data_IF_380276324126
#
_entry.id   IF_380276324126
#
_cell.length_a   1.000
_cell.length_b   1.000
_cell.length_c   1.000
_cell.angle_alpha   90.00
_cell.angle_beta   90.00
_cell.angle_gamma   90.00
#
_symmetry.space_group_name_H-M   'P 1'
#
loop_
_entity.id
_entity.type
_entity.pdbx_description
1 polymer ?
#
# COMPACT_ATOMS: atom_id res chain seq x y z
N UNK A 1 -34.34 -28.57 38.97
CA UNK A 1 -33.86 -29.38 40.05
C UNK A 1 -34.28 -29.40 41.34
N UNK A 2 -34.24 -30.10 42.19
CA UNK A 2 -34.60 -30.45 43.43
C UNK A 2 -32.92 -30.81 44.16
N UNK A 3 -32.46 -29.86 44.52
CA UNK A 3 -30.97 -30.08 45.27
C UNK A 3 -31.92 -30.57 47.29
N UNK A 4 -30.92 -31.77 47.12
CA UNK A 4 -31.25 -31.56 48.77
C UNK A 4 -30.10 -32.04 49.80
N UNK A 5 -29.52 -31.36 50.42
CA UNK A 5 -28.11 -31.09 51.27
C UNK A 5 -28.44 -32.29 52.26
N UNK A 6 -27.12 -32.69 52.82
CA UNK A 6 -27.08 -33.83 53.82
C UNK A 6 -27.47 -34.07 55.12
N UNK A 7 -28.32 -32.80 55.00
CA UNK A 7 -29.58 -32.52 56.59
C UNK A 7 -30.52 -32.55 56.13
N UNK A 8 -31.28 -32.86 55.05
CA UNK A 8 -32.41 -33.42 54.39
C UNK A 8 -33.10 -31.65 54.49
N UNK A 9 -32.83 -30.46 54.40
CA UNK A 9 -33.53 -29.53 54.30
C UNK A 9 -33.62 -29.18 53.40
N UNK A 10 -35.14 -29.19 52.61
CA UNK A 10 -34.95 -28.40 51.14
C UNK A 10 -34.96 -26.51 50.93
N UNK A 11 -33.85 -26.65 49.90
CA UNK A 11 -33.35 -24.94 49.76
C UNK A 11 -34.40 -24.14 49.13
N UNK A 12 -35.24 -23.33 49.18
CA UNK A 12 -35.51 -22.87 48.23
C UNK A 12 -35.17 -21.89 47.33
N UNK A 13 -34.37 -21.63 46.05
CA UNK A 13 -33.67 -21.10 45.21
C UNK A 13 -34.64 -19.99 44.71
N UNK A 14 -34.41 -18.55 45.19
CA UNK A 14 -34.75 -17.59 44.80
C UNK A 14 -35.20 -17.53 43.10
N UNK A 15 -36.27 -16.26 42.75
CA UNK A 15 -36.04 -16.77 41.54
C UNK A 15 -35.10 -16.00 40.14
N UNK A 16 -34.70 -14.69 41.31
CA UNK A 16 -33.49 -14.31 40.66
C UNK A 16 -31.92 -15.06 40.48
N UNK A 17 -31.53 -16.04 41.26
CA UNK A 17 -30.91 -17.04 41.19
C UNK A 17 -31.28 -17.90 40.53
N UNK A 18 -32.30 -18.55 39.93
CA UNK A 18 -32.45 -19.40 38.79
C UNK A 18 -32.07 -18.48 37.30
N UNK A 19 -32.90 -17.33 37.09
CA UNK A 19 -32.50 -16.70 35.90
C UNK A 19 -30.95 -16.43 36.23
N UNK A 20 -29.96 -16.17 37.38
CA UNK A 20 -28.60 -15.89 37.21
C UNK A 20 -28.31 -17.81 36.39
N UNK A 21 -28.70 -18.47 36.89
CA UNK A 21 -27.94 -19.99 36.48
C UNK A 21 -28.31 -20.30 35.19
N UNK A 22 -29.47 -19.95 34.43
CA UNK A 22 -29.77 -20.13 33.24
C UNK A 22 -28.91 -19.50 32.37
N UNK A 23 -29.31 -17.95 32.58
CA UNK A 23 -28.21 -16.85 31.67
C UNK A 23 -26.50 -17.52 31.66
N UNK A 24 -25.73 -18.16 32.76
CA UNK A 24 -24.86 -18.42 32.89
C UNK A 24 -24.76 -19.95 31.95
N UNK A 25 -25.29 -20.43 32.16
CA UNK A 25 -25.43 -21.79 31.76
C UNK A 25 -25.66 -21.18 29.88
N UNK A 26 -26.76 -20.42 29.62
CA UNK A 26 -26.33 -20.41 27.55
C UNK A 26 -25.37 -19.49 27.35
N UNK A 27 -24.46 -18.47 28.42
CA UNK A 27 -23.13 -17.50 28.06
C UNK A 27 -22.33 -19.01 27.45
N UNK A 28 -22.19 -20.00 28.78
CA UNK A 28 -21.26 -21.04 28.50
C UNK A 28 -21.05 -22.16 26.95
N UNK A 29 -22.14 -22.35 27.04
CA UNK A 29 -23.05 -23.09 25.41
C UNK A 29 -22.43 -22.38 24.02
N UNK A 30 -23.45 -20.73 24.47
CA UNK A 30 -22.35 -19.79 23.37
C UNK A 30 -21.14 -20.53 23.41
N UNK A 31 -20.39 -19.86 24.34
CA UNK A 31 -18.45 -19.96 24.54
C UNK A 31 -17.95 -21.46 23.77
N UNK A 32 -19.08 -22.76 23.90
CA UNK A 32 -18.78 -23.65 23.26
C UNK A 32 -19.20 -23.88 21.66
N UNK A 33 -20.16 -23.37 21.92
CA UNK A 33 -21.29 -23.59 20.08
C UNK A 33 -20.22 -22.80 19.06
N UNK A 34 -19.86 -21.09 19.74
CA UNK A 34 -19.31 -20.08 18.88
C UNK A 34 -17.91 -21.15 18.02
N UNK A 35 -17.35 -21.40 18.53
CA UNK A 35 -16.06 -22.22 18.38
C UNK A 35 -15.86 -23.38 17.56
N UNK A 36 -17.19 -24.18 18.05
CA UNK A 36 -17.18 -25.44 16.67
C UNK A 36 -17.73 -24.90 15.32
N UNK A 37 -18.34 -23.80 15.73
CA UNK A 37 -19.17 -23.68 14.47
C UNK A 37 -18.15 -22.82 13.37
N UNK A 38 -17.62 -22.19 13.70
CA UNK A 38 -15.63 -21.36 13.41
C UNK A 38 -15.10 -22.23 12.59
N UNK A 39 -14.87 -23.86 13.67
CA UNK A 39 -13.81 -24.89 13.47
C UNK A 39 -14.64 -25.59 12.33
N UNK A 40 -16.15 -25.57 12.07
CA UNK A 40 -17.08 -26.52 10.91
C UNK A 40 -16.97 -25.65 9.81
N UNK A 41 -16.88 -24.42 9.73
CA UNK A 41 -16.72 -23.55 8.67
C UNK A 41 -15.33 -23.59 7.95
N UNK A 42 -14.31 -23.50 8.74
CA UNK A 42 -13.33 -23.55 8.33
C UNK A 42 -12.56 -25.21 7.77
N UNK A 43 -13.52 -26.10 8.66
CA UNK A 43 -13.37 -27.74 8.00
C UNK A 43 -14.11 -27.63 6.76
N UNK A 44 -15.26 -27.20 6.05
CA UNK A 44 -15.63 -26.80 5.10
C UNK A 44 -14.74 -25.98 4.06
N UNK A 45 -14.58 -25.23 3.99
CA UNK A 45 -13.13 -24.58 2.72
C UNK A 45 -12.07 -25.35 2.65
N UNK A 46 -12.02 -26.74 3.65
CA UNK A 46 -10.51 -27.44 3.81
C UNK A 46 -10.95 -28.62 2.98
N UNK A 47 -12.29 -28.93 2.95
CA UNK A 47 -12.87 -30.52 2.60
C UNK A 47 -13.58 -29.83 1.10
N UNK A 48 -13.98 -28.84 0.48
CA UNK A 48 -14.31 -28.50 -1.21
C UNK A 48 -12.99 -28.52 -2.02
N UNK A 49 -11.68 -29.17 -1.38
CA UNK A 49 -10.47 -29.72 -2.27
C UNK A 49 -9.92 -31.02 -2.50
N UNK A 50 -11.54 -31.95 -2.44
CA UNK A 50 -11.22 -33.44 -2.62
C UNK A 50 -12.27 -34.23 -3.33
N UNK A 51 -13.29 -33.35 -3.81
CA UNK A 51 -13.89 -33.74 -5.07
C UNK A 51 -13.13 -33.36 -6.29
N UNK A 52 -13.03 -34.68 -7.12
CA UNK A 52 -12.04 -34.45 -8.51
C UNK A 52 -12.45 -33.46 -9.53
N UNK A 53 -12.47 -32.24 -9.22
CA UNK A 53 -12.73 -30.79 -10.16
C UNK A 53 -11.06 -30.89 -10.60
N UNK A 54 -10.92 -31.71 -11.63
CA UNK A 54 -9.47 -30.84 -12.13
C UNK A 54 -9.45 -29.74 -13.06
N UNK A 55 -9.13 -28.81 -12.02
CA UNK A 55 -9.15 -27.12 -13.26
C UNK A 55 -8.01 -27.74 -14.07
N UNK A 56 -8.03 -27.73 -15.06
CA UNK A 56 -7.51 -27.25 -16.20
C UNK A 56 -6.54 -25.91 -16.20
N UNK A 57 -5.36 -26.19 -16.84
CA UNK A 57 -4.39 -24.67 -16.67
C UNK A 57 -5.10 -23.60 -16.53
N UNK A 58 -6.02 -23.59 -17.87
CA UNK A 58 -6.57 -22.29 -17.84
C UNK A 58 -7.49 -21.95 -17.13
N UNK A 59 -8.18 -22.41 -16.08
CA UNK A 59 -9.27 -21.97 -15.07
C UNK A 59 -8.14 -21.37 -13.53
N UNK A 60 -6.79 -22.37 -13.77
CA UNK A 60 -6.11 -21.62 -12.53
C UNK A 60 -5.54 -21.01 -13.11
N UNK A 61 -5.12 -20.02 -14.05
CA UNK A 61 -4.29 -19.02 -14.86
C UNK A 61 -5.47 -17.95 -14.64
N UNK A 62 -6.71 -18.36 -15.10
CA UNK A 62 -7.70 -17.25 -14.64
C UNK A 62 -7.85 -16.84 -13.03
N UNK A 63 -7.79 -18.03 -11.93
CA UNK A 63 -8.45 -17.60 -10.93
C UNK A 63 -7.49 -16.67 -9.85
N UNK A 64 -5.50 -17.22 -10.73
CA UNK A 64 -4.48 -16.70 -10.05
C UNK A 64 -4.24 -14.80 -10.68
N UNK A 65 -5.07 -14.45 -11.20
CA UNK A 65 -4.89 -12.96 -12.12
C UNK A 65 -3.66 -12.99 -13.58
N UNK A 66 -2.98 -14.37 -13.81
CA UNK A 66 -2.46 -14.78 -14.64
C UNK A 66 -2.57 -14.29 -16.10
N UNK A 67 -4.13 -14.38 -16.31
CA UNK A 67 -4.91 -14.35 -18.00
C UNK A 67 -4.72 -12.73 -18.40
N UNK A 68 -4.07 -12.67 -19.18
CA UNK A 68 -4.55 -11.30 -19.97
C UNK A 68 -5.63 -11.86 -22.01
N UNK A 69 -6.36 -11.27 -22.41
CA UNK A 69 -6.69 -11.64 -23.56
C UNK A 69 -6.06 -11.51 -24.47
N UNK A 70 -6.09 -12.36 -25.35
CA UNK A 70 -5.32 -12.26 -26.89
C UNK A 70 -5.91 -11.13 -27.54
N UNK A 71 -5.06 -9.96 -28.05
CA UNK A 71 -5.66 -8.72 -28.95
C UNK A 71 -6.19 -7.40 -27.51
N UNK A 72 -6.18 -8.36 -25.94
CA UNK A 72 -6.74 -7.44 -25.40
C UNK A 72 -5.98 -5.89 -25.16
N UNK A 73 -7.17 -5.34 -24.89
CA UNK A 73 -6.04 -3.54 -24.54
C UNK A 73 -6.40 -3.18 -23.07
N UNK A 74 -5.85 -2.09 -22.43
CA UNK A 74 -6.11 -1.75 -21.19
C UNK A 74 -7.23 -0.42 -21.18
N UNK A 75 -8.24 -0.57 -20.82
CA UNK A 75 -8.99 0.88 -21.09
C UNK A 75 -8.64 1.92 -19.21
N UNK A 76 -8.08 2.71 -20.11
CA UNK A 76 -7.16 3.86 -19.37
C UNK A 76 -8.48 4.71 -19.31
N UNK A 77 -8.50 5.38 -18.24
CA UNK A 77 -9.54 6.72 -17.83
C UNK A 77 -8.97 7.42 -18.07
N UNK A 78 -8.15 9.08 -18.61
CA UNK A 78 -7.86 10.50 -19.07
C UNK A 78 -8.52 10.67 -17.96
N UNK A 79 -8.00 11.16 -16.99
CA UNK A 79 -9.03 12.68 -15.95
C UNK A 79 -8.89 13.55 -16.33
N UNK A 80 -7.77 14.52 -16.77
CA UNK A 80 -7.68 15.65 -17.58
C UNK A 80 -8.44 15.65 -18.85
N UNK A 81 -8.46 14.62 -19.50
CA UNK A 81 -9.53 14.55 -20.85
C UNK A 81 -11.00 14.34 -21.05
N UNK A 82 -10.42 13.32 -19.92
CA UNK A 82 -12.21 13.11 -19.51
C UNK A 82 -12.74 11.56 -20.28
N UNK A 83 -11.96 11.64 -21.11
CA UNK A 83 -12.03 10.38 -21.94
C UNK A 83 -11.15 8.76 -21.41
N UNK A 84 -11.82 7.72 -22.15
CA UNK A 84 -11.21 6.38 -21.89
C UNK A 84 -10.96 6.40 -23.30
N UNK A 85 -9.13 5.82 -23.25
CA UNK A 85 -8.47 5.36 -24.10
C UNK A 85 -8.48 3.71 -24.24
N UNK A 86 -8.17 3.13 -25.17
CA UNK A 86 -7.56 1.63 -25.47
C UNK A 86 -6.27 1.58 -25.95
N UNK A 87 -5.36 0.89 -24.92
CA UNK A 87 -3.81 0.84 -25.49
C UNK A 87 -3.62 -0.85 -25.06
N UNK A 88 -2.40 -1.13 -25.75
CA UNK A 88 -2.05 -2.44 -25.87
C UNK A 88 -1.24 -1.84 -24.57
N UNK A 89 -1.33 -3.22 -23.86
CA UNK A 89 -0.40 -3.70 -22.04
C UNK A 89 0.87 -2.81 -21.88
N UNK A 90 2.06 -3.35 -23.09
CA UNK A 90 3.10 -2.87 -23.20
C UNK A 90 3.28 -1.33 -23.28
N UNK A 91 2.65 -0.95 -24.24
CA UNK A 91 2.94 0.66 -24.31
C UNK A 91 2.11 1.44 -23.54
N UNK A 92 1.06 0.77 -22.43
CA UNK A 92 0.72 1.48 -21.43
C UNK A 92 1.97 1.47 -20.33
N UNK A 93 2.42 0.13 -20.30
CA UNK A 93 3.39 0.32 -19.32
C UNK A 93 4.42 1.41 -19.73
N UNK A 94 4.83 1.31 -20.92
CA UNK A 94 5.80 2.43 -21.40
C UNK A 94 5.83 3.87 -20.68
N UNK A 95 4.44 4.24 -20.66
CA UNK A 95 4.22 5.55 -20.28
C UNK A 95 3.73 5.82 -18.93
N UNK A 96 3.34 4.34 -18.19
CA UNK A 96 3.73 4.22 -16.74
C UNK A 96 4.97 4.90 -16.05
N UNK A 97 6.07 3.47 -16.42
CA UNK A 97 7.51 3.73 -16.29
C UNK A 97 8.18 5.34 -16.42
N UNK A 98 7.85 5.67 -17.57
CA UNK A 98 8.24 7.11 -18.40
C UNK A 98 7.80 8.21 -17.25
N UNK A 99 6.79 7.48 -16.76
CA UNK A 99 6.23 8.85 -15.48
C UNK A 99 6.53 8.65 -14.60
N UNK A 100 6.80 7.76 -14.03
CA UNK A 100 7.05 7.20 -12.38
C UNK A 100 8.31 7.33 -12.11
N UNK A 101 9.22 7.09 -12.94
CA UNK A 101 10.70 6.74 -12.80
C UNK A 101 11.73 7.98 -13.81
N UNK A 102 12.90 8.66 -13.22
CA UNK A 102 13.67 9.23 -14.42
C UNK A 102 14.45 8.57 -15.35
N UNK A 103 14.23 9.00 -16.79
CA UNK A 103 14.68 7.75 -17.99
C UNK A 103 16.40 7.82 -17.56
N UNK A 104 16.91 8.50 -16.59
CA UNK A 104 18.53 8.26 -16.34
C UNK A 104 18.38 7.48 -15.34
N UNK A 105 17.87 7.02 -14.71
CA UNK A 105 17.84 5.64 -13.94
C UNK A 105 18.83 4.43 -14.65
N UNK A 106 19.21 3.11 -13.80
CA UNK A 106 19.89 1.91 -14.33
C UNK A 106 18.67 1.31 -15.02
N UNK A 107 18.88 0.41 -16.04
CA UNK A 107 18.40 -0.23 -16.63
C UNK A 107 17.67 -1.19 -15.95
N UNK A 108 18.06 -1.88 -15.17
CA UNK A 108 18.01 -2.95 -14.20
C UNK A 108 16.61 -2.34 -12.96
N UNK A 109 16.61 -1.31 -12.47
CA UNK A 109 15.55 0.00 -12.05
C UNK A 109 14.34 -0.37 -13.03
N UNK A 110 14.83 0.10 -14.08
CA UNK A 110 13.54 0.07 -14.80
C UNK A 110 12.51 -0.80 -15.69
N UNK A 111 13.75 -1.74 -15.10
CA UNK A 111 12.72 -3.21 -15.64
C UNK A 111 12.25 -3.41 -14.43
N UNK A 112 12.70 -3.29 -13.36
CA UNK A 112 11.93 -3.90 -11.78
C UNK A 112 10.63 -2.93 -11.49
N UNK A 113 10.79 -1.60 -11.98
CA UNK A 113 9.59 -0.69 -12.15
C UNK A 113 8.52 -1.54 -13.03
N UNK A 114 8.93 -1.90 -14.75
CA UNK A 114 8.14 -2.06 -15.50
C UNK A 114 7.10 -3.61 -14.79
N UNK A 115 8.17 -4.70 -13.96
CA UNK A 115 7.26 -5.96 -13.59
C UNK A 115 6.11 -5.49 -12.62
N UNK A 116 6.79 -4.11 -11.63
CA UNK A 116 5.76 -3.70 -10.39
C UNK A 116 4.56 -3.03 -11.05
N UNK A 117 4.80 -2.23 -12.32
CA UNK A 117 3.82 -1.16 -12.91
C UNK A 117 2.51 -2.13 -13.59
N UNK A 118 2.78 -3.23 -13.88
CA UNK A 118 2.61 -4.24 -15.16
C UNK A 118 1.47 -5.32 -13.97
N UNK A 119 1.80 -5.70 -12.79
CA UNK A 119 1.50 -6.61 -11.69
C UNK A 119 0.22 -5.44 -11.22
N UNK A 120 0.29 -3.97 -11.00
CA UNK A 120 -0.50 -3.55 -10.90
C UNK A 120 -1.76 -2.79 -11.77
N UNK A 121 -1.28 -3.67 -12.34
CA UNK A 121 -2.24 -3.14 -13.58
C UNK A 121 -3.12 -4.12 -13.43
N UNK A 122 -2.67 -5.87 -13.88
CA UNK A 122 -2.72 -7.02 -14.18
C UNK A 122 -4.34 -7.10 -12.59
N UNK A 123 -3.64 -6.63 -11.18
CA UNK A 123 -4.84 -6.40 -10.26
C UNK A 123 -6.30 -5.29 -10.35
N UNK A 124 -5.73 -4.44 -11.61
CA UNK A 124 -6.35 -3.12 -11.37
C UNK A 124 -7.70 -3.54 -12.25
N UNK A 125 -7.23 -4.45 -13.62
CA UNK A 125 -8.13 -5.15 -14.30
C UNK A 125 -8.84 -5.94 -13.57
N UNK A 126 -8.58 -6.77 -12.67
CA UNK A 126 -9.68 -7.76 -11.86
C UNK A 126 -10.75 -7.22 -10.69
N UNK A 127 -10.13 -5.74 -10.08
CA UNK A 127 -10.47 -4.88 -9.19
C UNK A 127 -10.59 -3.13 -9.25
N UNK A 128 -11.36 -2.67 -10.43
CA UNK A 128 -10.90 -1.35 -10.89
C UNK A 128 -11.01 -0.15 -9.64
N UNK A 129 -10.25 0.98 -10.05
CA UNK A 129 -10.67 1.70 -8.88
C UNK A 129 -12.06 2.52 -9.50
N UNK A 130 -12.57 3.15 -8.57
CA UNK A 130 -13.98 3.73 -8.48
C UNK A 130 -13.54 4.79 -9.88
N UNK A 131 -13.07 5.44 -9.96
CA UNK A 131 -13.07 6.67 -10.46
C UNK A 131 -13.18 6.13 -11.97
N UNK A 132 -12.52 5.07 -12.33
CA UNK A 132 -12.20 4.35 -13.26
C UNK A 132 -13.46 3.72 -14.01
N UNK A 133 -13.44 2.36 -12.79
CA UNK A 133 -15.02 1.67 -13.09
C UNK A 133 -16.36 2.70 -13.26
N UNK A 134 -16.69 3.89 -12.76
CA UNK A 134 -17.63 4.50 -13.05
C UNK A 134 -17.51 4.90 -14.50
N UNK A 135 -16.75 4.92 -15.41
CA UNK A 135 -16.08 5.75 -16.54
C UNK A 135 -16.04 4.17 -17.12
N UNK A 136 -16.12 3.06 -17.09
CA UNK A 136 -15.88 1.71 -17.76
C UNK A 136 -15.12 1.26 -18.24
N UNK A 137 -14.00 2.17 -17.54
CA UNK A 137 -12.29 2.15 -17.34
C UNK A 137 -11.82 1.26 -16.48
N UNK A 138 -11.02 0.71 -15.98
CA UNK A 138 -10.27 -0.14 -15.56
C UNK A 138 -8.87 0.66 -13.95
N UNK A 139 -8.55 1.59 -15.01
CA UNK A 139 -7.61 2.19 -14.60
C UNK A 139 -7.56 3.58 -15.00
N UNK A 140 -6.87 4.35 -13.80
CA UNK A 140 -7.09 5.85 -14.39
C UNK A 140 -5.51 6.29 -14.13
N UNK A 141 -5.12 7.58 -14.70
CA UNK A 141 -3.69 8.04 -14.91
C UNK A 141 -3.12 8.89 -14.08
N UNK A 142 -3.76 8.83 -12.68
CA UNK A 142 -3.51 9.79 -11.95
C UNK A 142 -2.79 9.11 -10.24
N UNK A 143 -2.23 10.07 -9.66
CA UNK A 143 -1.91 9.32 -8.22
C UNK A 143 -2.59 8.46 -7.66
N UNK A 144 -4.01 7.97 -7.66
CA UNK A 144 -4.79 7.24 -7.40
C UNK A 144 -4.62 5.80 -7.63
N UNK A 145 -3.85 5.77 -8.75
CA UNK A 145 -3.43 4.52 -9.23
C UNK A 145 -2.35 4.77 -9.63
N UNK A 146 -1.98 4.79 -11.11
CA UNK A 146 -0.05 4.80 -11.34
C UNK A 146 0.16 6.22 -12.33
N UNK A 147 1.15 7.04 -12.34
CA UNK A 147 0.93 8.40 -13.18
C UNK A 147 0.90 7.49 -14.14
N UNK A 148 0.29 8.40 -15.75
CA UNK A 148 0.53 7.63 -16.91
C UNK A 148 0.87 8.94 -17.75
N UNK A 149 1.46 8.96 -18.46
CA UNK A 149 1.69 9.90 -19.93
C UNK A 149 2.28 9.59 -21.38
N UNK A 150 1.67 9.62 -22.30
CA UNK A 150 1.72 9.06 -23.75
C UNK A 150 3.60 9.26 -23.76
N UNK A 151 3.34 8.87 -25.00
CA UNK A 151 5.15 9.00 -25.81
C UNK A 151 5.68 10.33 -26.19
N UNK A 152 4.28 11.05 -26.63
CA UNK A 152 4.44 12.42 -27.06
C UNK A 152 4.36 13.36 -26.21
N UNK A 153 3.32 13.38 -25.36
CA UNK A 153 3.36 14.07 -24.05
C UNK A 153 4.49 13.98 -23.07
N UNK A 154 5.40 12.61 -23.08
CA UNK A 154 6.67 12.52 -22.32
C UNK A 154 7.63 13.08 -22.43
N UNK A 155 8.28 12.84 -24.30
CA UNK A 155 9.06 13.58 -25.31
C UNK A 155 9.10 14.90 -24.72
N UNK A 156 8.17 15.26 -24.94
CA UNK A 156 8.05 16.93 -25.14
C UNK A 156 8.60 17.72 -23.88
N UNK A 157 8.71 16.82 -22.22
CA UNK A 157 8.29 17.28 -20.87
C UNK A 157 10.35 16.78 -21.21
N UNK A 158 11.20 16.34 -21.66
CA UNK A 158 12.65 15.99 -21.76
C UNK A 158 13.07 17.26 -22.43
N UNK A 159 14.37 16.97 -22.26
CA UNK A 159 15.00 18.08 -23.44
C UNK A 159 15.53 17.46 -24.45
N UNK A 160 14.76 17.68 -25.57
CA UNK A 160 14.84 17.60 -26.95
C UNK A 160 16.54 16.87 -27.18
N UNK A 161 17.70 17.22 -26.64
CA UNK A 161 18.57 16.01 -27.22
C UNK A 161 18.62 14.75 -26.68
N UNK A 162 17.94 14.33 -25.41
CA UNK A 162 17.74 13.28 -24.12
C UNK A 162 16.40 12.36 -24.48
N UNK A 163 15.63 12.77 -25.62
CA UNK A 163 14.11 12.67 -25.56
C UNK A 163 13.95 11.38 -25.89
N UNK A 164 14.34 10.92 -27.54
CA UNK A 164 14.61 9.70 -27.75
C UNK A 164 15.30 9.02 -27.06
N UNK A 165 16.32 9.09 -26.74
CA UNK A 165 17.65 7.96 -25.79
C UNK A 165 16.77 7.81 -24.75
N UNK A 166 15.99 8.46 -24.41
CA UNK A 166 15.84 8.11 -22.94
C UNK A 166 14.45 7.22 -23.21
N UNK A 167 13.06 7.59 -24.41
CA UNK A 167 12.39 6.74 -24.49
C UNK A 167 12.89 5.11 -24.72
N UNK A 168 13.98 5.26 -25.62
CA UNK A 168 14.51 3.88 -25.85
C UNK A 168 15.12 3.29 -24.87
N UNK A 169 15.44 3.42 -23.67
CA UNK A 169 15.85 2.96 -23.18
C UNK A 169 14.43 2.52 -22.03
N UNK A 170 13.49 3.02 -22.06
CA UNK A 170 12.45 2.88 -21.06
C UNK A 170 11.84 1.46 -22.31
N UNK A 171 11.74 1.47 -23.46
CA UNK A 171 11.31 0.41 -24.11
C UNK A 171 11.81 -0.51 -24.02
N UNK A 172 13.58 -0.45 -24.16
CA UNK A 172 14.23 -1.63 -23.61
C UNK A 172 14.03 -2.36 -22.48
N UNK A 173 13.80 -1.17 -21.74
CA UNK A 173 13.55 -2.21 -20.29
C UNK A 173 11.89 -2.60 -20.11
N UNK A 174 10.78 -2.53 -20.98
CA UNK A 174 9.64 -2.86 -20.64
C UNK A 174 9.93 -4.08 -21.71
N UNK A 175 10.14 -3.92 -22.73
CA UNK A 175 10.12 -5.38 -23.78
C UNK A 175 10.91 -6.49 -23.36
N UNK A 176 12.32 -6.44 -22.54
CA UNK A 176 12.61 -7.32 -22.01
C UNK A 176 12.20 -8.08 -21.11
N UNK A 177 11.19 -6.68 -20.29
CA UNK A 177 10.60 -8.21 -19.02
C UNK A 177 8.80 -8.17 -19.54
N UNK A 178 8.48 -8.33 -20.68
CA UNK A 178 7.40 -8.13 -21.28
C UNK A 178 6.34 -9.44 -20.76
N UNK A 179 5.26 -9.28 -20.22
CA UNK A 179 4.23 -10.46 -19.42
C UNK A 179 4.83 -10.67 -18.62
N UNK A 180 6.28 -9.98 -17.50
CA UNK A 180 6.34 -10.58 -16.38
C UNK A 180 5.46 -9.65 -15.41
N UNK A 181 5.29 -10.73 -14.35
CA UNK A 181 4.78 -10.03 -13.45
C UNK A 181 4.91 -10.90 -11.84
N UNK A 182 4.81 -10.12 -10.84
CA UNK A 182 5.03 -10.64 -9.17
C UNK A 182 3.78 -11.19 -9.03
N UNK A 183 4.34 -12.31 -8.64
CA UNK A 183 3.26 -13.18 -7.81
C UNK A 183 3.36 -13.85 -6.21
N UNK A 184 2.80 -14.11 -5.54
CA UNK A 184 2.71 -14.49 -4.04
C UNK A 184 1.44 -15.77 -3.84
N UNK A 185 2.21 -17.00 -3.77
CA UNK A 185 1.72 -18.28 -3.74
C UNK A 185 1.09 -18.48 -4.85
N UNK A 186 1.77 -18.37 -6.16
CA UNK A 186 1.02 -18.45 -7.51
C UNK A 186 -0.05 -17.29 -8.11
N UNK A 187 -0.42 -16.58 -7.14
CA UNK A 187 -1.46 -15.32 -7.76
C UNK A 187 -0.58 -13.76 -7.91
N UNK A 188 -1.49 -13.33 -8.72
CA UNK A 188 -1.14 -11.55 -9.26
C UNK A 188 -0.81 -11.07 -7.70
N UNK A 189 0.05 -9.87 -7.21
CA UNK A 189 -0.19 -9.38 -6.20
C UNK A 189 -1.21 -8.53 -6.19
N UNK A 190 -1.87 -8.22 -4.72
CA UNK A 190 -2.98 -7.33 -4.88
C UNK A 190 -2.87 -6.12 -4.59
N UNK A 191 -1.55 -5.96 -3.64
CA UNK A 191 -0.58 -4.66 -3.34
C UNK A 191 0.82 -4.58 -3.64
N UNK A 192 0.76 -4.58 -5.11
CA UNK A 192 2.55 -4.56 -5.56
C UNK A 192 3.03 -2.68 -5.57
N UNK A 193 2.76 -2.10 -4.49
CA UNK A 193 2.85 -0.95 -4.02
C UNK A 193 4.91 -0.05 -4.12
N UNK A 194 4.76 0.57 -4.85
CA UNK A 194 6.01 1.90 -4.95
C UNK A 194 5.79 3.16 -4.72
N UNK A 195 7.31 3.41 -4.54
CA UNK A 195 6.78 5.05 -4.02
C UNK A 195 8.39 5.90 -4.24
N UNK A 196 8.41 7.04 -3.95
CA UNK A 196 9.68 7.72 -4.76
C UNK A 196 11.04 7.46 -3.76
N UNK A 197 10.75 7.69 -2.78
CA UNK A 197 12.13 7.64 -1.96
C UNK A 197 12.05 7.28 -0.35
N UNK A 198 12.84 6.27 -0.06
CA UNK A 198 12.83 5.77 0.86
C UNK A 198 13.62 6.72 2.18
N UNK A 199 13.02 6.68 3.37
CA UNK A 199 14.14 7.74 4.90
C UNK A 199 15.55 6.12 5.14
N UNK A 200 15.43 5.18 4.73
CA UNK A 200 16.62 4.18 4.84
C UNK A 200 15.84 3.08 4.80
N UNK A 201 15.03 3.07 5.15
CA UNK A 201 14.27 1.68 5.95
C UNK A 201 12.61 1.65 5.05
N UNK A 202 12.15 0.80 4.57
CA UNK A 202 10.88 0.86 3.71
C UNK A 202 9.74 0.36 5.36
N UNK A 203 8.48 0.74 4.76
CA UNK A 203 7.88 0.53 5.78
C UNK A 203 6.65 -0.80 5.79
N UNK A 204 6.20 -1.38 7.07
CA UNK A 204 5.72 -2.43 6.73
C UNK A 204 4.04 -1.97 6.24
N UNK A 205 3.03 -2.28 5.76
CA UNK A 205 2.08 -2.13 5.25
C UNK A 205 0.85 -1.99 6.43
N UNK A 206 0.99 -2.86 7.35
CA UNK A 206 0.37 -2.76 8.40
C UNK A 206 0.49 -1.35 9.62
N UNK A 207 1.59 -0.73 9.43
CA UNK A 207 2.12 0.66 9.89
C UNK A 207 1.16 1.58 9.09
N UNK A 208 0.95 1.71 8.03
CA UNK A 208 0.92 2.43 6.68
C UNK A 208 -0.72 2.75 6.27
N UNK A 209 -1.27 1.54 5.53
CA UNK A 209 -2.83 0.94 5.22
C UNK A 209 -3.42 0.19 6.44
N UNK A 210 -2.89 -0.25 7.43
CA UNK A 210 -3.67 -0.66 8.51
C UNK A 210 -4.17 -2.62 7.51
N UNK A 211 -3.36 -2.57 7.01
CA UNK A 211 -3.20 -4.00 6.62
C UNK A 211 -2.12 -5.32 6.80
N UNK A 212 -2.34 -6.09 6.84
CA UNK A 212 -1.55 -7.53 7.33
C UNK A 212 -1.38 -8.10 5.70
N UNK A 213 -0.38 -7.57 4.88
CA UNK A 213 0.44 -8.04 3.30
C UNK A 213 1.60 -8.89 3.85
N UNK A 214 1.94 -10.32 3.57
CA UNK A 214 3.02 -10.50 4.06
C UNK A 214 4.35 -10.70 3.02
N UNK A 215 3.78 -9.94 1.76
CA UNK A 215 4.99 -9.65 1.29
C UNK A 215 5.30 -8.27 1.21
N UNK A 216 4.55 -7.16 1.77
CA UNK A 216 4.99 -5.68 2.20
C UNK A 216 5.38 -5.09 3.66
N UNK A 217 6.46 -5.48 3.84
CA UNK A 217 7.15 -5.79 4.98
C UNK A 217 8.30 -4.66 5.03
N UNK A 218 8.72 -4.03 6.02
CA UNK A 218 10.04 -3.62 6.47
C UNK A 218 11.19 -3.91 6.11
N UNK A 219 12.06 -3.05 4.99
CA UNK A 219 13.18 -3.62 4.46
C UNK A 219 14.14 -2.28 4.69
N UNK A 220 15.30 -2.87 4.68
CA UNK A 220 16.69 -1.77 4.55
C UNK A 220 16.36 -0.93 3.15
N UNK A 221 16.81 0.30 3.08
CA UNK A 221 16.45 0.90 0.84
C UNK A 221 18.02 1.24 1.67
N UNK A 222 18.60 1.56 1.57
CA UNK A 222 20.15 2.48 1.76
C UNK A 222 20.28 3.36 -0.06
N UNK A 223 21.39 3.83 0.05
CA UNK A 223 22.27 4.70 -1.29
C UNK A 223 21.47 6.33 -1.60
N UNK A 224 19.91 6.09 -1.12
CA UNK A 224 18.84 7.26 -2.12
C UNK A 224 19.47 8.57 -0.99
N UNK A 225 20.76 8.95 -0.22
CA UNK A 225 21.22 9.76 0.24
C UNK A 225 21.36 11.10 -0.84
N UNK A 226 21.72 10.34 -2.12
CA UNK A 226 21.72 11.78 -3.52
C UNK A 226 20.04 12.23 -4.10
N UNK A 227 19.07 11.56 -3.62
CA UNK A 227 17.67 11.65 -4.14
C UNK A 227 17.64 12.98 -3.86
N UNK A 228 16.88 14.25 -4.97
CA UNK A 228 16.76 15.45 -4.18
C UNK A 228 15.56 15.71 -3.48
N UNK A 229 14.76 14.45 -3.15
CA UNK A 229 13.77 14.83 -2.18
C UNK A 229 14.15 13.87 -1.01
N UNK A 230 15.53 13.44 -0.82
CA UNK A 230 15.93 12.11 0.28
C UNK A 230 15.25 13.50 1.81
N UNK A 231 15.92 14.52 1.81
CA UNK A 231 15.47 15.36 2.80
C UNK A 231 15.29 16.53 2.48
N UNK A 232 13.61 17.09 2.91
CA UNK A 232 13.16 18.39 2.95
C UNK A 232 12.67 18.94 4.31
N UNK A 233 13.20 20.19 4.20
CA UNK A 233 12.51 20.94 5.29
C UNK A 233 11.47 21.66 5.12
N UNK A 234 10.16 21.77 6.11
CA UNK A 234 8.75 22.29 5.66
C UNK A 234 8.16 23.12 6.85
N UNK A 235 8.22 24.53 6.94
CA UNK A 235 8.18 25.44 7.44
C UNK A 235 6.61 26.34 7.54
N UNK A 236 6.03 26.72 8.78
CA UNK A 236 4.85 27.16 8.50
C UNK A 236 4.76 27.69 9.91
N UNK A 237 3.71 29.25 10.04
CA UNK A 237 3.71 30.04 11.33
C UNK A 237 2.36 29.12 11.72
N UNK A 238 2.82 29.33 13.42
CA UNK A 238 2.11 28.53 14.25
C UNK A 238 0.54 28.59 14.38
N UNK A 239 0.34 29.74 13.51
CA UNK A 239 -1.57 30.05 13.32
C UNK A 239 -1.79 29.22 12.62
N UNK A 240 -1.08 28.86 11.50
CA UNK A 240 -1.60 28.35 10.34
C UNK A 240 -1.21 26.43 10.44
N UNK A 241 -0.15 26.30 10.97
CA UNK A 241 -0.66 25.25 12.07
C UNK A 241 -1.73 24.52 12.99
N UNK A 242 -1.72 25.50 13.91
CA UNK A 242 -2.88 25.43 14.51
C UNK A 242 -4.03 25.21 13.49
N UNK A 243 -4.64 26.17 12.70
CA UNK A 243 -5.45 26.13 12.22
C UNK A 243 -5.50 25.16 11.40
N UNK A 244 -4.75 24.66 10.73
CA UNK A 244 -4.69 22.87 9.95
C UNK A 244 -4.62 21.90 11.03
N UNK A 245 -4.54 21.60 11.80
CA UNK A 245 -4.84 20.88 12.91
C UNK A 245 -6.47 20.68 13.51
N UNK A 246 -7.01 21.98 13.93
CA UNK A 246 -8.32 22.18 14.53
C UNK A 246 -9.29 22.16 13.12
N UNK A 247 -8.92 22.22 11.70
CA UNK A 247 -9.76 21.98 10.59
C UNK A 247 -10.43 20.67 10.90
N UNK A 248 -9.60 19.23 10.96
CA UNK A 248 -9.55 18.12 11.40
C UNK A 248 -10.31 17.90 12.43
N UNK A 249 -9.52 18.82 13.49
CA UNK A 249 -9.90 18.15 15.28
C UNK A 249 -10.08 19.66 16.00
N UNK A 250 -11.62 19.71 15.62
CA UNK A 250 -11.88 20.84 15.80
C UNK A 250 -12.06 21.70 17.41
N UNK A 251 -11.86 20.26 18.22
CA UNK A 251 -11.78 20.30 19.87
C UNK A 251 -10.71 20.41 20.38
N UNK A 252 -9.50 20.05 19.30
CA UNK A 252 -7.65 20.07 20.13
C UNK A 252 -7.59 21.38 20.58
N UNK A 253 -7.44 21.15 22.18
CA UNK A 253 -6.88 22.03 23.27
C UNK A 253 -5.29 22.57 22.53
N UNK A 254 -5.15 22.89 22.01
CA UNK A 254 -3.84 23.45 20.69
C UNK A 254 -3.92 25.13 20.53
N UNK A 255 -2.72 26.45 21.05
CA UNK A 255 -2.65 27.35 21.30
C UNK A 255 -1.43 27.62 20.81
N UNK A 256 -1.08 28.92 20.22
CA UNK A 256 0.22 29.66 20.47
C UNK A 256 1.18 29.41 21.58
N UNK A 257 0.19 29.58 23.50
CA UNK A 257 1.19 29.25 24.58
C UNK A 257 1.39 28.14 24.51
N UNK A 258 0.42 27.32 24.46
CA UNK A 258 0.91 26.13 24.75
C UNK A 258 1.58 25.00 23.67
N UNK A 259 1.93 25.13 22.46
CA UNK A 259 1.87 24.34 21.40
C UNK A 259 3.20 23.82 21.46
N UNK A 260 4.44 24.04 22.09
CA UNK A 260 5.55 23.66 22.69
C UNK A 260 6.01 22.63 23.40
N UNK A 261 4.97 22.62 24.34
CA UNK A 261 4.82 22.07 25.24
C UNK A 261 3.52 20.75 25.26
N UNK A 262 3.19 20.92 24.16
CA UNK A 262 1.65 19.63 23.70
C UNK A 262 1.71 19.78 22.78
N UNK A 263 2.80 19.38 21.92
CA UNK A 263 3.11 18.60 20.98
C UNK A 263 4.42 17.53 20.86
N UNK A 264 4.24 16.26 20.86
CA UNK A 264 5.52 15.14 21.21
C UNK A 264 4.96 14.05 20.23
N UNK A 265 6.16 13.25 19.78
CA UNK A 265 6.12 12.28 18.98
C UNK A 265 6.09 11.07 19.93
N UNK A 266 5.16 10.19 20.21
CA UNK A 266 4.49 9.26 21.03
C UNK A 266 5.26 7.99 20.51
N UNK A 267 5.21 7.37 19.22
CA UNK A 267 5.72 6.19 18.56
C UNK A 267 6.58 6.33 17.56
N UNK A 268 7.33 5.46 16.99
CA UNK A 268 7.48 5.21 15.48
C UNK A 268 7.37 3.92 15.15
N UNK A 269 7.08 4.10 14.23
CA UNK A 269 6.90 2.42 12.99
C UNK A 269 8.66 2.11 12.98
N UNK A 270 8.77 0.50 13.01
CA UNK A 270 10.24 -0.27 12.25
C UNK A 270 10.48 0.65 11.07
N UNK A 271 10.12 0.92 10.32
CA UNK A 271 10.75 2.09 8.71
C UNK A 271 11.30 3.45 9.45
N UNK A 272 10.95 4.04 10.83
CA UNK A 272 11.29 5.08 11.67
C UNK A 272 10.29 6.39 11.24
N UNK A 273 9.15 6.15 10.35
CA UNK A 273 8.52 7.36 10.36
C UNK A 273 7.36 7.41 11.43
N UNK A 274 6.68 8.35 12.17
CA UNK A 274 5.95 9.04 13.42
C UNK A 274 4.80 7.73 13.00
N UNK A 275 4.74 7.22 14.20
CA UNK A 275 3.45 6.34 13.87
C UNK A 275 3.03 7.01 14.65
N UNK A 276 2.30 7.78 15.80
CA UNK A 276 1.52 8.48 17.16
C UNK A 276 2.76 9.90 17.23
N UNK A 277 1.66 10.71 16.94
CA UNK A 277 1.73 12.02 17.65
C UNK A 277 0.93 12.70 18.33
N UNK A 278 1.38 13.13 19.69
CA UNK A 278 0.61 13.57 20.38
C UNK A 278 0.00 15.57 20.35
N UNK A 279 -0.68 15.90 19.59
CA UNK A 279 -0.82 17.21 19.52
C UNK A 279 -1.91 18.06 20.17
N UNK A 280 -1.78 18.64 21.70
CA UNK A 280 -3.01 19.02 22.64
C UNK A 280 -3.34 17.96 23.67
N UNK A 281 -4.28 17.54 23.55
CA UNK A 281 -5.12 16.27 23.98
C UNK A 281 -5.63 15.32 23.27
N UNK A 282 -4.81 15.57 21.51
CA UNK A 282 -5.43 14.49 20.44
C UNK A 282 -4.02 13.83 20.13
N UNK A 283 -4.55 12.68 20.23
CA UNK A 283 -3.41 11.41 19.68
C UNK A 283 -4.10 11.43 18.24
N UNK A 284 -2.58 11.82 17.35
CA UNK A 284 -2.79 11.50 15.74
C UNK A 284 -1.81 10.65 14.90
N UNK A 285 -2.64 9.77 13.97
CA UNK A 285 -1.29 8.86 13.42
C UNK A 285 -0.76 9.83 12.59
N UNK A 286 0.66 9.23 12.69
CA UNK A 286 1.77 10.04 11.52
C UNK A 286 1.14 10.04 10.50
N UNK A 287 0.58 9.06 9.86
CA UNK A 287 -0.06 9.20 8.61
C UNK A 287 -1.18 10.25 8.21
N UNK A 288 -1.09 10.73 9.03
CA UNK A 288 -2.81 11.65 8.87
C UNK A 288 -2.65 12.83 9.36
N UNK A 289 -1.50 12.92 10.07
CA UNK A 289 -0.52 13.94 10.33
C UNK A 289 0.29 14.89 9.03
N UNK A 290 0.60 13.93 8.29
CA UNK A 290 1.75 14.24 7.31
C UNK A 290 0.22 14.35 6.17
N UNK A 291 -0.64 14.12 5.93
CA UNK A 291 -1.95 14.47 4.89
C UNK A 291 -1.97 15.89 5.44
N UNK A 292 -2.54 16.41 6.43
CA UNK A 292 -2.80 17.45 7.34
C UNK A 292 -2.09 18.40 6.96
N UNK A 293 -0.78 18.18 6.69
CA UNK A 293 0.37 19.17 6.67
C UNK A 293 0.63 19.33 5.55
N UNK A 294 0.41 18.52 4.76
CA UNK A 294 0.92 17.89 2.98
C UNK A 294 2.22 17.86 3.05
N UNK A 295 2.93 17.37 4.47
CA UNK A 295 4.55 16.69 4.29
C UNK A 295 4.70 15.59 3.77
N UNK A 296 6.06 15.58 2.96
CA UNK A 296 6.61 15.07 2.20
C UNK A 296 6.63 12.84 2.42
N UNK A 297 6.71 13.09 3.50
CA UNK A 297 7.21 11.72 4.66
C UNK A 297 6.34 11.93 5.82
N UNK A 298 6.20 11.00 6.50
CA UNK A 298 5.92 10.74 7.72
C UNK A 298 7.32 10.49 8.69
N UNK A 299 8.23 10.27 7.94
CA UNK A 299 9.42 10.39 8.82
C UNK A 299 9.62 11.74 9.13
N UNK A 300 9.39 12.20 9.84
CA UNK A 300 9.82 13.98 10.53
C UNK A 300 10.46 13.98 11.55
N UNK A 301 11.21 14.89 11.97
CA UNK A 301 11.62 15.39 13.10
C UNK A 301 10.78 16.78 13.03
N UNK A 302 10.46 17.58 14.59
CA UNK A 302 10.17 18.83 14.48
C UNK A 302 10.46 19.51 15.32
N UNK A 303 10.71 20.67 14.91
CA UNK A 303 11.19 21.96 15.61
C UNK A 303 10.66 23.34 15.49
N UNK A 304 10.90 24.83 16.41
CA UNK A 304 10.34 26.25 16.45
C UNK A 304 11.60 26.85 16.25
N UNK A 305 11.38 27.83 15.09
CA UNK A 305 11.99 28.73 15.02
C UNK A 305 11.34 30.50 14.99
N UNK A 306 11.81 31.08 15.46
CA UNK A 306 10.45 32.32 15.85
C UNK A 306 9.42 31.84 16.13
N UNK A 307 8.71 32.05 14.96
CA UNK A 307 6.86 32.38 15.10
C UNK A 307 6.65 31.07 14.18
N UNK A 308 7.58 30.17 13.81
CA UNK A 308 7.31 28.94 12.91
C UNK A 308 7.78 27.57 13.94
N UNK A 309 6.58 26.55 13.45
CA UNK A 309 6.97 25.17 13.61
C UNK A 309 7.82 24.51 12.11
N UNK A 310 8.79 23.62 12.44
CA UNK A 310 9.84 23.69 11.24
C UNK A 310 9.43 22.14 11.24
N UNK A 311 9.70 21.56 10.18
CA UNK A 311 9.62 20.05 9.99
C UNK A 311 10.26 19.63 8.79
N UNK A 312 11.94 18.71 9.54
CA UNK A 312 12.63 18.00 8.81
C UNK A 312 12.00 16.59 8.65
N UNK A 313 11.78 16.72 7.11
CA UNK A 313 11.04 15.18 6.19
C UNK A 313 12.29 14.69 5.97
N UNK A 314 12.28 13.18 6.24
CA UNK A 314 13.19 12.35 5.60
C UNK A 314 12.14 11.11 4.37
N UNK A 315 12.75 11.05 3.15
CA UNK A 315 11.81 10.34 2.13
C UNK A 315 10.51 11.12 1.37
N UNK A 316 10.16 10.31 0.86
CA UNK A 316 9.42 11.18 -0.18
C UNK A 316 8.28 10.04 -0.94
N UNK A 317 7.18 9.68 -0.13
CA UNK A 317 5.89 8.92 -0.18
C UNK A 317 5.47 8.41 0.83
N UNK A 318 4.65 6.92 0.61
CA UNK A 318 3.90 6.42 1.70
C UNK A 318 4.85 5.25 1.96
N UNK A 319 5.92 4.99 1.42
CA UNK A 319 7.28 4.27 2.07
C UNK A 319 6.82 2.77 2.26
N UNK A 320 5.91 2.29 1.37
CA UNK A 320 5.48 0.52 1.27
C UNK A 320 6.42 0.07 0.25
N UNK A 321 6.54 -0.98 0.19
CA UNK A 321 7.43 -1.54 -1.04
C UNK A 321 8.56 -1.44 -1.54
N UNK A 322 8.36 -1.47 -3.31
CA UNK A 322 9.75 -0.70 -3.48
C UNK A 322 10.24 0.97 -3.57
N UNK A 323 10.78 0.76 -2.87
CA UNK A 323 11.69 2.82 -3.25
C UNK A 323 12.12 2.55 -4.79
N UNK A 324 11.77 3.69 -5.20
CA UNK A 324 12.34 3.68 -6.77
C UNK A 324 13.45 4.30 -7.04
N UNK A 325 14.21 5.38 -6.20
CA UNK A 325 15.64 5.61 -6.12
C UNK A 325 16.61 4.46 -5.20
N UNK A 326 15.93 3.98 -3.95
CA UNK A 326 16.71 2.45 -3.67
C UNK A 326 16.70 1.53 -4.87
N UNK A 327 15.83 1.24 -5.81
CA UNK A 327 15.94 0.41 -6.62
C UNK A 327 17.16 0.88 -7.32
N UNK A 328 16.81 2.18 -7.59
CA UNK A 328 18.19 2.58 -8.93
C UNK A 328 19.53 2.74 -7.85
N UNK A 329 19.37 2.92 -6.68
CA UNK A 329 20.99 2.66 -5.94
C UNK A 329 21.48 0.73 -5.83
N UNK A 330 20.26 0.20 -5.93
CA UNK A 330 20.66 -1.23 -5.70
C UNK A 330 21.11 -1.86 -7.16
N UNK A 331 20.27 -1.09 -8.47
CA UNK A 331 20.89 -1.35 -10.03
C UNK A 331 21.95 -0.90 -9.91
N UNK A 332 22.48 -0.02 -9.61
CA UNK A 332 23.69 0.60 -9.86
C UNK A 332 24.94 -0.07 -8.76
N UNK A 333 24.55 -1.05 -7.59
CA UNK A 333 25.24 -1.87 -7.37
C UNK A 333 25.65 -3.10 -7.86
N UNK A 334 24.96 -3.01 -8.99
CA UNK A 334 24.96 -4.53 -9.93
C UNK A 334 23.63 -5.78 -9.55
N UNK A 335 22.91 -5.34 -8.67
CA UNK A 335 21.73 -5.98 -8.52
C UNK A 335 20.79 -6.20 -9.64
N UNK A 336 20.31 -7.17 -9.99
CA UNK A 336 19.54 -7.58 -11.31
C UNK A 336 18.05 -7.24 -10.37
N UNK A 337 17.17 -6.77 -11.52
CA UNK A 337 15.82 -6.66 -11.37
C UNK A 337 14.83 -7.79 -10.70
N UNK A 338 14.46 -8.60 -10.17
CA UNK A 338 14.60 -9.71 -9.79
C UNK A 338 15.36 -9.99 -8.58
N UNK A 339 16.02 -9.83 -8.53
CA UNK A 339 17.04 -9.52 -6.99
C UNK A 339 16.02 -8.07 -6.14
N UNK A 340 16.07 -6.96 -6.77
CA UNK A 340 15.56 -5.70 -6.38
C UNK A 340 14.02 -5.75 -5.98
N UNK A 341 13.23 -6.51 -6.75
CA UNK A 341 11.85 -6.91 -6.74
C UNK A 341 11.47 -7.66 -5.59
N UNK A 342 12.87 -8.99 -5.20
CA UNK A 342 12.54 -9.67 -4.02
C UNK A 342 13.13 -9.11 -2.90
N UNK A 343 13.78 -8.34 -2.63
CA UNK A 343 14.30 -7.43 -1.80
C UNK A 343 13.01 -6.34 -1.18
N UNK A 344 12.11 -5.57 -2.16
CA UNK A 344 11.10 -4.94 -1.61
C UNK A 344 9.94 -5.53 -1.15
N UNK A 345 9.71 -6.74 -2.13
CA UNK A 345 8.49 -7.82 -1.90
C UNK A 345 8.96 -9.28 -1.42
N UNK A 346 8.99 -9.66 0.01
CA UNK A 346 9.28 -10.85 0.87
C UNK A 346 8.73 -11.79 0.12
N UNK A 347 9.65 -12.81 -0.29
CA UNK A 347 8.80 -14.44 -0.48
C UNK A 347 8.02 -14.10 -2.12
N UNK A 348 8.10 -12.98 -3.12
CA UNK A 348 7.32 -13.33 -4.09
C UNK A 348 8.06 -13.80 -5.49
N UNK A 349 7.58 -14.56 -6.12
CA UNK A 349 7.86 -15.09 -7.49
C UNK A 349 8.14 -13.86 -8.37
N UNK A 350 8.85 -14.20 -9.61
CA UNK A 350 8.01 -14.03 -10.41
C UNK A 350 7.41 -14.58 -11.40
N UNK A 351 6.22 -14.61 -12.19
CA UNK A 351 5.31 -15.40 -13.17
C UNK A 351 5.25 -14.68 -14.56
N UNK A 352 4.60 -14.82 -15.44
CA UNK A 352 3.95 -14.56 -16.82
C UNK A 352 2.52 -14.54 -17.06
N UNK A 353 2.44 -13.61 -17.73
CA UNK A 353 0.96 -13.39 -18.42
C UNK A 353 0.99 -14.51 -18.90
N UNK A 354 -0.19 -15.71 -19.37
CA UNK A 354 -1.03 -16.00 -20.34
C UNK A 354 -1.94 -15.56 -20.95
N UNK A 355 -1.40 -15.17 -22.35
CA UNK A 355 -2.15 -14.70 -23.53
C UNK A 355 -3.08 -15.85 -23.79
N UNK A 356 -4.49 -15.24 -24.12
CA UNK A 356 -5.76 -16.55 -24.56
C UNK A 356 -6.84 -15.54 -25.17
#
# INVERSE_FOLDING_TARGET
MRIVNEKGKKLRINGSLKSVVIMTFIILIIMIALPIIFLKESRNTSNMSSSGFKLNDENIVKSSGLFFPEGGKVKLYRREKNTVEELDLEEYIKGVVASEMPANFDEEALKAQAVAARTYYMNKRINPCKDAESKGAEICDSTNCQVYMDKEERISKWSQKDSESNWNKIDEAVESTKGQVLTYDGTVLEYPQFFAVSSGKTEDAVDVFSMSVPYLKSTDSKGEEIAPKYQTTFSMPLDDFINKVKSKYKDANVSKSNLKNSIEIESYTEGGSVKEIKVGDKVISGIDFRKILNLNSANFTISFKNNDIVFLCKGYGHGVGMSQWGANAMAKSGSKYEDILKHYYSGVDIGEIKYK
#
